data_IF_393580897199
#
_entry.id   IF_393580897199
#
_cell.length_a   1.000
_cell.length_b   1.000
_cell.length_c   1.000
_cell.angle_alpha   90.00
_cell.angle_beta   90.00
_cell.angle_gamma   90.00
#
_symmetry.space_group_name_H-M   'P 1'
#
loop_
_entity.id
_entity.type
_entity.pdbx_description
1 polymer ?
#
# COMPACT_ATOMS: atom_id res chain seq x y z
N UNK A 1 17.83 1.26 -4.04
CA UNK A 1 17.61 -0.01 -4.14
C UNK A 1 16.71 -0.58 -4.94
N UNK A 2 16.86 -1.91 -6.18
CA UNK A 2 16.44 -2.56 -6.57
C UNK A 2 16.77 -3.93 -6.66
N UNK A 3 16.66 -4.85 -6.42
CA UNK A 3 17.04 -6.16 -6.14
C UNK A 3 17.58 -6.51 -7.99
N UNK A 4 18.76 -7.31 -8.16
CA UNK A 4 19.11 -7.71 -9.28
C UNK A 4 18.05 -9.01 -9.96
N UNK A 5 16.48 -8.72 -9.67
CA UNK A 5 15.71 -9.34 -10.46
C UNK A 5 15.04 -7.93 -11.14
N UNK A 6 15.12 -6.37 -10.51
CA UNK A 6 14.63 -5.40 -10.91
C UNK A 6 13.28 -5.39 -10.08
N UNK A 7 13.61 -5.73 -9.26
CA UNK A 7 12.41 -5.50 -7.51
C UNK A 7 13.03 -4.72 -6.62
N UNK A 8 11.77 -3.53 -6.93
CA UNK A 8 11.82 -2.67 -5.81
C UNK A 8 11.81 -3.83 -3.92
N UNK A 9 12.09 -3.59 -3.04
CA UNK A 9 11.79 -3.97 -1.86
C UNK A 9 10.49 -2.62 -1.17
N UNK A 10 9.54 -3.35 -0.64
CA UNK A 10 8.23 -2.66 -0.28
C UNK A 10 7.55 -2.91 0.38
N UNK A 11 7.01 -2.42 2.11
CA UNK A 11 5.93 -3.20 2.67
C UNK A 11 4.46 -2.02 2.28
N UNK A 12 3.80 -3.31 2.63
CA UNK A 12 1.95 -2.97 2.83
C UNK A 12 1.52 -2.85 3.97
N UNK A 13 0.68 -2.16 4.36
CA UNK A 13 -0.15 -1.91 5.34
C UNK A 13 -1.76 -2.24 5.16
N UNK A 14 -1.87 -2.98 6.01
CA UNK A 14 -3.91 -3.21 5.73
C UNK A 14 -4.28 -3.28 7.47
N UNK A 15 -4.62 -1.78 7.80
CA UNK A 15 -5.24 -1.20 8.75
C UNK A 15 -7.01 -1.86 9.16
N UNK A 16 -6.92 -2.41 10.39
CA UNK A 16 -8.30 -2.99 10.14
C UNK A 16 -8.96 -2.00 11.43
N UNK A 17 -10.14 -1.64 11.60
CA UNK A 17 -11.28 -1.79 13.14
C UNK A 17 -11.98 -2.98 13.97
N UNK A 18 -12.45 -2.48 14.89
CA UNK A 18 -12.98 -3.20 15.35
C UNK A 18 -14.43 -3.98 14.98
N UNK A 19 -14.74 -3.20 14.00
CA UNK A 19 -15.76 -3.61 13.20
C UNK A 19 -15.22 -5.04 12.17
N UNK A 20 -14.41 -5.19 11.76
CA UNK A 20 -14.21 -5.61 10.73
C UNK A 20 -13.75 -5.40 9.48
N UNK A 21 -13.70 -3.75 9.12
CA UNK A 21 -13.61 -2.72 7.96
C UNK A 21 -12.38 -2.29 7.85
N UNK A 22 -11.86 -2.48 6.77
CA UNK A 22 -10.45 -2.09 6.45
C UNK A 22 -10.17 -0.67 5.86
N UNK A 23 -9.18 -0.04 6.04
CA UNK A 23 -8.78 1.17 5.54
C UNK A 23 -8.67 1.24 3.82
N UNK A 24 -9.49 1.77 3.19
CA UNK A 24 -9.10 1.81 1.83
C UNK A 24 -8.83 3.40 1.18
N UNK A 25 -7.77 3.84 0.79
CA UNK A 25 -7.48 5.52 0.50
C UNK A 25 -7.42 5.53 -1.35
N UNK A 26 -7.82 6.67 -1.55
CA UNK A 26 -7.94 7.22 -2.58
C UNK A 26 -6.68 7.75 -3.26
N UNK A 27 -6.24 7.37 -3.87
CA UNK A 27 -4.71 8.01 -4.91
C UNK A 27 -4.91 9.27 -4.64
N UNK A 28 -4.04 10.79 -4.38
CA UNK A 28 -4.01 11.58 -4.92
C UNK A 28 -3.93 12.19 -6.19
N UNK A 29 -5.10 12.67 -6.66
CA UNK A 29 -4.53 13.16 -8.19
C UNK A 29 -5.32 11.82 -9.25
N UNK A 30 -5.83 10.90 -9.04
CA UNK A 30 -6.36 10.04 -9.52
C UNK A 30 -7.74 9.40 -9.30
N UNK A 31 -8.27 8.86 -10.19
CA UNK A 31 -9.65 7.93 -9.82
C UNK A 31 -9.24 6.16 -8.99
N UNK A 32 -8.42 5.96 -8.63
CA UNK A 32 -7.99 4.62 -8.05
C UNK A 32 -7.95 4.76 -6.58
N UNK A 33 -7.96 3.62 -5.90
CA UNK A 33 -7.76 2.87 -4.51
C UNK A 33 -6.89 1.78 -4.31
N UNK A 34 -6.32 2.17 -3.33
CA UNK A 34 -5.29 0.80 -2.98
C UNK A 34 -5.20 1.30 -0.86
N UNK A 35 -4.28 0.18 -0.58
CA UNK A 35 -3.62 0.05 0.79
C UNK A 35 -2.43 1.10 1.18
N UNK A 36 -2.36 1.39 1.82
CA UNK A 36 -0.72 2.14 2.22
C UNK A 36 0.45 1.46 1.70
N UNK A 37 1.12 1.81 1.43
CA UNK A 37 2.51 0.76 0.87
C UNK A 37 3.79 2.17 0.86
N UNK A 38 4.93 1.53 1.36
CA UNK A 38 6.13 1.92 1.55
C UNK A 38 7.41 1.53 0.95
N UNK A 39 8.51 2.24 0.68
CA UNK A 39 9.89 1.48 0.22
C UNK A 39 10.48 1.02 1.95
N UNK A 40 11.26 -0.11 1.87
CA UNK A 40 11.81 -0.59 2.81
C UNK A 40 13.10 0.35 2.59
#
# INVERSE_FOLDING_TARGET
MIDSKGYRPNVGIILCNDQGRVFWAKRKGVNSWQFPQGGI
#
